data_IF_681122544087
#
_entry.id   IF_681122544087
#
_cell.length_a   1.000
_cell.length_b   1.000
_cell.length_c   1.000
_cell.angle_alpha   90.00
_cell.angle_beta   90.00
_cell.angle_gamma   90.00
#
_symmetry.space_group_name_H-M   'P 1'
#
loop_
_entity.id
_entity.type
_entity.pdbx_description
1 polymer ?
#
# COMPACT_ATOMS: atom_id res chain seq x y z
N UNK A 1 -27.84 -15.54 -8.81
CA UNK A 1 -26.80 -14.74 -7.93
C UNK A 1 -26.70 -15.06 -6.61
N UNK A 2 -25.18 -15.39 -6.18
CA UNK A 2 -24.93 -16.23 -4.75
C UNK A 2 -24.60 -14.66 -3.81
N UNK A 3 -25.25 -15.28 -2.84
CA UNK A 3 -25.42 -14.20 -1.19
C UNK A 3 -24.16 -13.88 -1.33
N UNK A 4 -23.05 -14.95 -1.33
CA UNK A 4 -21.87 -14.39 -1.25
C UNK A 4 -20.91 -13.69 -2.00
N UNK A 5 -21.54 -13.77 -3.45
CA UNK A 5 -21.15 -12.91 -4.11
C UNK A 5 -21.03 -11.27 -3.78
N UNK A 6 -22.21 -11.19 -3.45
CA UNK A 6 -22.80 -9.91 -3.09
C UNK A 6 -22.08 -9.22 -2.23
N UNK A 7 -22.12 -9.90 -1.06
CA UNK A 7 -21.30 -9.62 -0.01
C UNK A 7 -19.90 -9.56 -0.21
N UNK A 8 -19.51 -9.99 -1.00
CA UNK A 8 -17.84 -10.12 -1.32
C UNK A 8 -18.06 -8.86 -2.13
N UNK A 9 -18.78 -8.58 -3.06
CA UNK A 9 -18.81 -7.10 -3.93
C UNK A 9 -19.23 -5.84 -3.11
N UNK A 10 -20.21 -5.97 -1.47
CA UNK A 10 -20.63 -5.40 -1.01
C UNK A 10 -19.29 -4.37 0.12
N UNK A 11 -18.19 -5.93 0.11
CA UNK A 11 -17.44 -5.28 1.12
C UNK A 11 -16.16 -4.76 0.16
N UNK A 12 -16.24 -4.71 -0.80
CA UNK A 12 -15.24 -4.13 -1.61
C UNK A 12 -15.37 -2.71 -2.32
N UNK A 13 -15.86 -1.62 -1.49
CA UNK A 13 -15.97 -0.52 -2.14
C UNK A 13 -14.96 -0.26 -3.44
N UNK A 14 -15.80 -0.10 -5.20
CA UNK A 14 -15.51 0.23 -5.71
C UNK A 14 -14.02 1.49 -5.95
N UNK A 15 -14.42 1.96 -5.22
CA UNK A 15 -13.19 3.48 -4.80
C UNK A 15 -11.82 2.18 -4.01
N UNK A 16 -12.06 1.00 -3.39
CA UNK A 16 -10.99 0.59 -2.91
C UNK A 16 -10.18 -0.18 -3.92
N UNK A 17 -10.91 -0.49 -4.78
CA UNK A 17 -10.43 -1.02 -6.03
C UNK A 17 -9.96 -0.33 -7.23
N UNK A 18 -10.13 0.97 -7.15
CA UNK A 18 -9.52 1.79 -8.03
C UNK A 18 -8.53 2.56 -7.38
N UNK A 19 -8.13 2.38 -5.92
CA UNK A 19 -7.13 3.10 -4.87
C UNK A 19 -6.28 1.84 -5.15
N UNK A 20 -6.57 0.95 -5.34
CA UNK A 20 -5.72 -0.69 -4.77
C UNK A 20 -5.02 -0.83 -6.56
N UNK A 21 -5.97 -0.51 -7.85
CA UNK A 21 -5.05 -0.98 -8.88
C UNK A 21 -4.15 0.70 -9.34
N UNK A 22 -4.51 1.67 -8.69
CA UNK A 22 -3.53 3.00 -8.93
C UNK A 22 -2.31 2.74 -8.03
N UNK A 23 -2.39 2.06 -7.40
CA UNK A 23 -1.27 1.69 -6.22
C UNK A 23 -0.37 0.73 -7.18
N UNK A 24 -0.87 -0.48 -7.47
CA UNK A 24 -0.11 -1.39 -8.47
C UNK A 24 0.49 -0.93 -9.28
N UNK A 25 -0.23 0.40 -10.31
CA UNK A 25 0.30 1.22 -11.64
C UNK A 25 1.64 1.82 -11.44
N UNK A 26 1.02 2.30 -9.90
CA UNK A 26 2.34 3.50 -9.61
C UNK A 26 3.44 2.86 -9.40
N UNK A 27 3.69 1.49 -8.77
CA UNK A 27 4.53 0.96 -8.22
C UNK A 27 5.24 -0.10 -9.72
N UNK A 28 4.57 -0.56 -10.40
CA UNK A 28 5.02 -1.36 -11.99
C UNK A 28 5.46 0.05 -13.05
N UNK A 29 4.53 1.22 -13.15
CA UNK A 29 4.99 2.36 -14.13
C UNK A 29 5.46 3.38 -14.04
N UNK A 30 4.96 4.01 -12.50
CA UNK A 30 5.52 5.43 -12.07
C UNK A 30 7.41 5.19 -11.39
N UNK A 31 6.82 3.97 -10.35
CA UNK A 31 8.32 3.84 -9.56
C UNK A 31 9.17 2.96 -10.98
N UNK A 32 8.53 1.72 -11.15
CA UNK A 32 9.69 1.09 -11.93
C UNK A 32 9.95 -0.30 -11.69
N UNK A 33 9.14 -0.59 -10.51
CA UNK A 33 8.90 -1.72 -10.06
C UNK A 33 8.72 -2.99 -10.40
N UNK A 34 9.06 -4.58 -10.20
CA UNK A 34 8.50 -5.31 -10.66
C UNK A 34 7.54 -6.65 -9.92
N UNK A 35 6.79 -6.98 -10.76
CA UNK A 35 5.53 -8.23 -9.45
C UNK A 35 5.57 -9.19 -9.92
N UNK A 36 6.13 -10.21 -9.42
CA UNK A 36 6.12 -10.35 -7.68
C UNK A 36 7.28 -10.12 -7.74
N UNK A 37 7.02 -9.15 -6.63
CA UNK A 37 8.41 -8.46 -5.89
C UNK A 37 8.78 -9.20 -4.27
N UNK A 38 9.80 -8.57 -3.91
CA UNK A 38 10.37 -8.99 -2.27
C UNK A 38 10.40 -8.27 -1.67
N UNK A 39 10.77 -8.27 -0.51
CA UNK A 39 10.89 -7.58 1.02
C UNK A 39 11.80 -6.28 0.58
N UNK A 40 12.81 -6.49 0.31
CA UNK A 40 13.80 -5.49 -0.22
C UNK A 40 13.17 -4.66 -1.59
N UNK A 41 12.78 -5.48 -2.53
CA UNK A 41 11.82 -4.37 -3.22
C UNK A 41 11.08 -3.16 -3.10
N UNK A 42 10.11 -3.43 -1.82
CA UNK A 42 8.92 -2.60 -0.82
C UNK A 42 10.20 -2.40 -0.06
N UNK A 43 11.29 -2.65 0.51
CA UNK A 43 11.91 -1.21 1.20
C UNK A 43 12.34 -0.01 0.28
N UNK A 44 12.99 -0.59 -0.69
CA UNK A 44 13.57 0.25 -1.94
C UNK A 44 12.63 1.44 -2.31
N UNK A 45 11.16 0.52 -2.59
CA UNK A 45 10.22 1.83 -3.00
C UNK A 45 9.76 2.51 -2.04
N UNK A 46 9.35 2.18 -0.57
CA UNK A 46 9.01 2.80 0.57
C UNK A 46 10.10 3.97 0.56
N UNK A 47 11.36 3.62 0.40
CA UNK A 47 12.45 4.84 0.67
C UNK A 47 12.60 5.69 0.25
N UNK A 48 12.35 5.74 -1.59
CA UNK A 48 12.28 6.25 -2.57
C UNK A 48 11.14 7.19 -2.64
N UNK A 49 9.65 6.82 -1.99
CA UNK A 49 8.93 7.95 -1.51
C UNK A 49 8.09 8.41 -0.23
N UNK A 50 9.08 8.05 1.31
CA UNK A 50 9.05 8.33 2.14
C UNK A 50 8.94 9.47 2.08
N UNK A 51 9.78 10.53 1.67
CA UNK A 51 9.11 11.77 2.00
C UNK A 51 7.88 12.44 1.12
N UNK A 52 7.55 12.07 0.12
CA UNK A 52 6.84 12.43 -1.16
C UNK A 52 5.26 12.22 -0.87
N UNK A 53 5.59 11.01 -0.03
CA UNK A 53 3.94 10.78 0.52
C UNK A 53 4.01 10.70 1.95
N UNK A 54 2.39 10.98 2.33
CA UNK A 54 2.16 10.75 3.96
C UNK A 54 1.99 8.87 3.97
N UNK A 55 2.35 9.25 5.21
CA UNK A 55 2.42 7.58 5.69
C UNK A 55 1.07 6.68 5.59
N UNK A 56 -0.23 7.61 5.77
CA UNK A 56 -1.18 6.94 5.38
C UNK A 56 -1.32 6.14 3.72
N UNK A 57 -0.61 7.06 3.05
CA UNK A 57 -0.35 7.21 1.57
C UNK A 57 0.21 5.50 1.52
N UNK A 58 1.91 5.70 1.90
CA UNK A 58 2.08 4.36 1.56
C UNK A 58 1.81 2.78 2.36
N UNK A 59 1.04 3.03 3.33
CA UNK A 59 0.50 2.17 4.15
C UNK A 59 -0.84 1.68 3.11
N UNK A 60 -1.35 2.62 2.29
CA UNK A 60 -2.57 1.96 1.66
C UNK A 60 -1.87 1.55 0.47
N UNK A 61 -0.47 1.85 -0.20
CA UNK A 61 0.08 0.85 -1.39
C UNK A 61 0.52 -0.28 -0.77
N UNK A 62 0.65 -0.15 0.26
CA UNK A 62 1.43 -1.74 0.85
C UNK A 62 0.32 -2.73 0.93
N UNK A 63 -1.10 -2.18 1.38
CA UNK A 63 -1.80 -2.75 1.15
C UNK A 63 -2.56 -3.53 -0.12
N UNK A 64 -2.31 -2.58 -1.01
CA UNK A 64 -2.29 -3.09 -2.51
C UNK A 64 -2.02 -4.08 -2.91
N UNK A 65 -0.22 -3.74 -2.92
CA UNK A 65 0.90 -4.86 -2.70
C UNK A 65 0.55 -6.09 -2.17
N UNK A 66 0.46 -6.26 -0.95
CA UNK A 66 -0.02 -7.49 -0.33
C UNK A 66 -0.95 -8.38 -0.95
N UNK A 67 -2.01 -7.32 -0.92
CA UNK A 67 -3.66 -7.67 -2.15
C UNK A 67 -3.06 -8.74 -3.65
N UNK A 68 -2.23 -8.04 -4.23
CA UNK A 68 -1.98 -8.11 -5.43
C UNK A 68 -0.84 -9.84 -5.02
N UNK A 69 -0.47 -9.60 -3.94
CA UNK A 69 0.56 -11.14 -3.97
C UNK A 69 -0.57 -12.31 -3.27
N UNK A 70 -1.15 -11.82 -2.81
CA UNK A 70 -2.28 -12.85 -2.10
C UNK A 70 -3.20 -13.50 -3.47
N UNK A 71 -3.87 -12.63 -4.12
CA UNK A 71 -4.69 -12.93 -5.21
C UNK A 71 -3.85 -13.63 -6.37
N UNK A 72 -2.74 -13.36 -6.37
CA UNK A 72 -2.11 -14.17 -7.34
C UNK A 72 -1.03 -15.19 -6.78
N UNK A 73 -1.16 -15.86 -5.88
CA UNK A 73 -0.77 -17.20 -4.76
C UNK A 73 0.71 -16.48 -4.79
N UNK A 74 1.47 -16.08 -4.79
CA UNK A 74 2.30 -15.52 -4.00
C UNK A 74 2.12 -15.16 -2.89
N UNK A 75 3.49 -15.75 -1.96
CA UNK A 75 3.78 -14.84 -0.75
C UNK A 75 3.65 -13.90 -0.26
N UNK A 76 3.20 -13.07 0.81
CA UNK A 76 2.98 -11.53 1.10
C UNK A 76 4.32 -10.87 1.27
N UNK A 77 5.10 -10.52 0.56
CA UNK A 77 6.96 -9.75 1.01
C UNK A 77 6.45 -8.79 1.94
N UNK A 78 5.12 -7.72 2.16
CA UNK A 78 4.73 -6.69 2.98
C UNK A 78 4.91 -7.20 4.66
N UNK A 79 5.10 -8.46 4.61
CA UNK A 79 5.01 -9.14 6.14
C UNK A 79 6.60 -9.12 6.57
N UNK A 80 7.46 -9.33 5.78
CA UNK A 80 9.05 -9.08 6.52
C UNK A 80 9.16 -7.87 7.17
N UNK A 81 9.72 -8.38 7.76
CA UNK A 81 10.40 -7.81 9.61
C UNK A 81 11.44 -6.53 8.81
N UNK A 82 12.39 -6.30 7.76
CA UNK A 82 12.44 -4.78 7.43
C UNK A 82 11.36 -3.90 6.62
N UNK A 83 10.57 -4.63 6.01
CA UNK A 83 9.19 -3.80 5.56
C UNK A 83 8.41 -2.93 6.74
N UNK A 84 8.20 -3.71 7.85
CA UNK A 84 7.45 -3.66 9.26
C UNK A 84 8.51 -2.05 10.08
N UNK A 85 9.87 -2.61 9.86
CA UNK A 85 10.87 -1.44 11.07
C UNK A 85 10.60 -0.45 9.44
N UNK A 86 10.97 -0.33 8.45
CA UNK A 86 10.91 0.82 7.40
C UNK A 86 9.71 1.68 7.73
N UNK A 87 8.43 0.78 7.87
CA UNK A 87 7.13 1.92 8.39
C UNK A 87 7.35 2.92 9.61
N UNK A 88 8.05 2.06 10.40
CA UNK A 88 8.39 2.45 11.76
C UNK A 88 9.21 3.79 11.47
N UNK A 89 10.47 3.37 10.63
CA UNK A 89 10.99 4.49 10.64
C UNK A 89 10.78 5.60 9.91
N UNK A 90 9.84 5.63 9.11
CA UNK A 90 9.33 6.72 8.22
C UNK A 90 8.46 7.18 9.16
N UNK A 91 7.51 6.98 9.89
CA UNK A 91 6.67 7.69 11.07
C UNK A 91 7.65 8.21 11.69
N UNK A 92 8.65 8.13 12.33
CA UNK A 92 9.41 8.83 13.46
C UNK A 92 10.57 9.88 12.50
N UNK A 93 11.02 9.89 11.59
CA UNK A 93 11.60 10.93 10.14
C UNK A 93 10.24 11.68 9.76
N UNK A 94 9.34 11.04 9.51
CA UNK A 94 8.63 12.04 8.69
C UNK A 94 7.18 11.91 9.82
N UNK A 95 7.09 12.69 10.82
CA UNK A 95 5.97 12.81 11.89
C UNK A 95 4.98 13.54 11.35
N UNK A 96 4.24 13.07 11.08
CA UNK A 96 2.44 13.67 9.97
C UNK A 96 2.25 14.88 10.65
N UNK A 97 2.46 16.04 10.11
CA UNK A 97 2.01 17.20 10.63
C UNK A 97 0.07 17.00 10.59
N UNK A 98 -0.12 17.03 11.58
CA UNK A 98 -1.57 17.33 12.45
C UNK A 98 -2.48 18.40 11.25
N UNK A 99 -2.86 18.45 10.07
CA UNK A 99 -3.51 19.21 9.78
C UNK A 99 -4.95 19.54 10.68
N UNK A 100 -4.66 20.33 11.93
CA UNK A 100 -5.32 21.22 12.13
C UNK A 100 -6.65 21.44 11.29
N UNK A 101 -8.13 21.32 11.39
CA UNK A 101 -8.80 22.07 10.48
C UNK A 101 -9.30 23.20 11.33
N UNK A 102 -9.12 24.25 10.43
CA UNK A 102 -9.08 25.79 11.24
C UNK A 102 -10.81 25.60 11.64
N UNK A 103 -10.55 26.28 12.78
CA UNK A 103 -12.08 26.48 13.86
C UNK A 103 -12.90 27.60 13.04
N UNK A 104 -14.37 26.75 12.76
CA UNK A 104 -15.36 27.69 12.11
C UNK A 104 -15.77 28.95 12.93
#
# INVERSE_FOLDING_TARGET
MDKADRYLKAGTRENTRKSYRAAIEHFEMTWGGYLPTTGDGIVRYLTEYADKHAISTLKQRLAALAQWHITQGFPDPTKTPNVRQMIKGIRVVHPAQVKQAAPL
#
